data_IF_122570488245
#
_entry.id   IF_122570488245
#
_cell.length_a   1.000
_cell.length_b   1.000
_cell.length_c   1.000
_cell.angle_alpha   90.00
_cell.angle_beta   90.00
_cell.angle_gamma   90.00
#
_symmetry.space_group_name_H-M   'P 1'
#
loop_
_entity.id
_entity.type
_entity.pdbx_description
1 polymer ?
#
# COMPACT_ATOMS: atom_id res chain seq x y z
N UNK A 1 -1.04 -1.91 -0.62
CA UNK A 1 -1.42 -0.87 -1.18
C UNK A 1 -0.62 0.27 -2.16
N UNK A 2 -1.57 0.61 -3.38
CA UNK A 2 -0.66 0.94 -4.26
C UNK A 2 -1.12 2.57 -4.51
N UNK A 3 -0.91 3.57 -4.84
CA UNK A 3 -0.93 4.51 -5.02
C UNK A 3 -0.29 5.40 -6.12
N UNK A 4 -1.20 5.55 -7.35
CA UNK A 4 -0.57 6.36 -8.61
C UNK A 4 -0.85 7.47 -8.84
N UNK A 5 0.23 8.67 -9.33
CA UNK A 5 -0.11 9.70 -9.82
C UNK A 5 -0.98 10.59 -8.52
N UNK A 6 -0.39 10.49 -7.29
CA UNK A 6 -1.22 11.14 -6.18
C UNK A 6 -1.46 12.85 -6.37
N UNK A 7 -0.66 13.51 -6.98
CA UNK A 7 -1.06 15.04 -7.32
C UNK A 7 -1.65 15.29 -8.32
N UNK A 8 -2.53 14.37 -9.78
CA UNK A 8 -3.02 14.22 -10.47
C UNK A 8 -4.33 14.16 -10.27
N UNK A 9 -5.05 14.58 -11.38
CA UNK A 9 -6.75 14.63 -11.65
C UNK A 9 -6.85 13.01 -12.12
N UNK A 10 -5.87 12.50 -12.49
CA UNK A 10 -6.32 11.18 -12.96
C UNK A 10 -5.73 10.33 -12.04
N UNK A 11 -4.84 10.88 -10.89
CA UNK A 11 -4.38 9.57 -9.70
C UNK A 11 -5.50 8.71 -9.57
N UNK A 12 -4.94 7.80 -8.88
CA UNK A 12 -5.93 5.94 -8.75
C UNK A 12 -4.74 5.50 -7.43
N UNK A 13 -5.82 5.24 -6.67
CA UNK A 13 -5.34 4.11 -5.05
C UNK A 13 -6.37 2.76 -5.39
N UNK A 14 -5.30 2.09 -4.94
CA UNK A 14 -5.59 0.48 -5.02
C UNK A 14 -5.39 0.27 -3.47
N UNK A 15 -6.40 -0.46 -3.17
CA UNK A 15 -6.59 -0.74 -1.69
C UNK A 15 -6.66 -2.66 -1.70
N UNK A 16 -5.81 -3.24 -1.04
CA UNK A 16 -5.49 -4.56 -1.09
C UNK A 16 -6.38 -4.86 0.17
N UNK A 17 -7.69 -5.35 0.11
CA UNK A 17 -8.23 -5.83 1.87
C UNK A 17 -8.06 -7.35 1.76
N UNK A 18 -7.38 -7.91 3.21
CA UNK A 18 -7.32 -9.12 3.36
C UNK A 18 -8.53 -9.15 4.42
N UNK A 19 -9.66 -9.85 3.95
CA UNK A 19 -11.36 -9.81 4.82
C UNK A 19 -10.69 -11.17 6.27
N UNK A 20 -10.93 -10.69 7.15
CA UNK A 20 -11.21 -11.71 8.38
C UNK A 20 -11.94 -12.96 8.15
N UNK A 21 -11.57 -14.23 7.32
CA UNK A 21 -12.35 -15.35 7.65
C UNK A 21 -11.98 -15.90 5.73
N UNK A 22 -10.90 -15.36 5.15
CA UNK A 22 -10.61 -15.05 3.43
C UNK A 22 -9.81 -16.33 3.57
N UNK A 23 -9.88 -18.04 3.62
CA UNK A 23 -9.25 -19.18 3.67
C UNK A 23 -7.94 -18.98 2.43
N UNK A 24 -8.18 -18.49 1.57
CA UNK A 24 -7.43 -18.36 0.49
C UNK A 24 -6.47 -16.85 -0.32
N UNK A 25 -5.60 -16.81 0.04
CA UNK A 25 -5.06 -15.74 -1.11
C UNK A 25 -5.13 -15.23 -2.32
N UNK A 26 -6.22 -16.23 -2.71
CA UNK A 26 -7.06 -16.21 -4.38
C UNK A 26 -8.12 -15.25 -4.11
N UNK A 27 -8.90 -15.23 -3.02
CA UNK A 27 -10.34 -14.05 -2.82
C UNK A 27 -9.98 -12.57 -2.24
N UNK A 28 -8.30 -12.08 -2.45
CA UNK A 28 -7.92 -11.04 -2.17
C UNK A 28 -9.01 -9.74 -3.24
N UNK A 29 -9.83 -9.48 -1.94
CA UNK A 29 -10.45 -7.96 -2.68
C UNK A 29 -9.76 -6.25 -2.88
N UNK A 30 -9.54 -6.42 -3.98
CA UNK A 30 -9.10 -4.91 -4.37
C UNK A 30 -9.55 -3.75 -4.26
N UNK A 31 -10.35 -2.85 -3.94
CA UNK A 31 -10.96 -1.58 -4.41
C UNK A 31 -9.66 -0.36 -5.13
N UNK A 32 -10.93 -0.27 -6.45
CA UNK A 32 -10.14 1.06 -6.96
C UNK A 32 -10.68 2.57 -6.77
N UNK A 33 -10.03 3.30 -6.17
CA UNK A 33 -10.40 4.76 -5.72
C UNK A 33 -10.01 5.85 -6.86
N UNK A 34 -10.70 6.13 -7.69
CA UNK A 34 -9.66 6.90 -8.73
C UNK A 34 -10.14 8.89 -8.22
N UNK A 35 -9.32 9.46 -8.04
CA UNK A 35 -9.07 11.04 -7.48
C UNK A 35 -10.36 11.99 -7.79
N UNK A 36 -10.92 11.67 -9.65
CA UNK A 36 -11.76 12.52 -9.94
C UNK A 36 -13.04 11.97 -9.36
N UNK A 37 -13.34 10.91 -9.22
CA UNK A 37 -14.72 10.24 -8.71
C UNK A 37 -14.80 10.21 -6.81
N UNK A 38 -13.93 10.11 -6.21
CA UNK A 38 -14.06 10.22 -4.83
C UNK A 38 -12.88 11.03 -4.16
N UNK A 39 -12.51 12.40 -4.31
CA UNK A 39 -11.19 13.07 -3.68
C UNK A 39 -10.94 12.67 -2.50
N UNK A 40 -12.07 12.44 -1.21
CA UNK A 40 -11.92 12.39 -0.05
C UNK A 40 -11.38 11.14 0.15
N UNK A 41 -12.06 10.32 -0.35
CA UNK A 41 -11.68 8.62 -0.04
C UNK A 41 -10.37 8.43 -0.86
N UNK A 42 -9.72 9.32 -1.82
CA UNK A 42 -8.34 8.99 -2.58
C UNK A 42 -7.94 10.10 -1.46
N UNK A 43 -8.17 10.91 -1.15
CA UNK A 43 -6.95 11.74 -0.08
C UNK A 43 -6.62 10.84 1.30
N UNK A 44 -7.96 10.46 1.46
CA UNK A 44 -7.67 9.49 3.15
C UNK A 44 -6.75 8.76 2.30
N UNK A 45 -6.80 8.18 1.91
CA UNK A 45 -5.73 6.94 1.60
C UNK A 45 -4.30 6.87 1.27
N UNK A 46 -4.28 8.22 0.95
CA UNK A 46 -2.86 8.68 0.07
C UNK A 46 -2.45 8.95 1.80
N UNK A 47 -2.92 9.90 2.65
CA UNK A 47 -2.67 9.67 3.74
C UNK A 47 -1.83 8.69 4.57
N UNK A 48 -3.34 7.82 4.50
CA UNK A 48 -2.61 6.37 5.06
C UNK A 48 -1.55 5.92 4.67
N UNK A 49 -1.04 5.99 3.23
CA UNK A 49 0.12 5.61 2.30
C UNK A 49 1.39 6.08 2.98
N UNK A 50 1.27 7.76 3.08
CA UNK A 50 2.24 8.16 3.73
C UNK A 50 2.83 7.87 5.24
N UNK A 51 1.34 8.06 6.03
CA UNK A 51 2.14 7.36 7.71
C UNK A 51 2.38 5.92 7.43
N UNK A 52 1.97 5.09 6.64
CA UNK A 52 2.25 3.89 7.01
C UNK A 52 3.97 3.51 6.46
N UNK A 53 4.31 4.66 5.49
CA UNK A 53 5.51 4.46 4.77
C UNK A 53 6.55 5.54 5.62
N UNK A 54 6.28 6.59 6.61
CA UNK A 54 6.97 7.39 7.42
C UNK A 54 7.18 6.33 8.56
N UNK A 55 6.29 5.75 9.28
CA UNK A 55 6.71 4.79 10.47
C UNK A 55 7.46 3.49 9.97
N UNK A 56 7.98 3.43 8.84
CA UNK A 56 8.38 2.42 8.36
C UNK A 56 9.99 3.05 8.81
N UNK A 57 10.54 2.26 10.04
CA UNK A 57 12.20 1.92 10.15
C UNK A 57 12.41 0.85 8.95
N UNK A 58 14.08 1.71 8.19
CA UNK A 58 14.53 0.90 7.42
C UNK A 58 15.01 -0.41 7.78
N UNK A 59 15.00 -1.48 7.09
CA UNK A 59 14.71 -2.84 7.19
C UNK A 59 16.83 -2.44 7.74
N UNK A 60 16.98 -3.18 8.89
CA UNK A 60 18.63 -3.46 8.93
C UNK A 60 19.28 -4.11 8.14
N UNK A 61 20.12 -3.72 7.45
CA UNK A 61 20.79 -4.34 6.49
C UNK A 61 21.34 -6.03 6.53
N UNK A 62 21.19 -7.27 5.81
CA UNK A 62 21.67 -8.40 6.66
C UNK A 62 22.83 -8.36 6.27
N UNK A 63 22.72 -8.68 7.70
CA UNK A 63 24.57 -9.03 8.56
C UNK A 63 25.53 -9.51 7.60
N UNK A 64 26.83 -9.53 6.54
CA UNK A 64 27.23 -10.23 6.19
C UNK A 64 28.07 -11.08 7.01
N UNK A 65 27.40 -12.36 7.47
CA UNK A 65 28.34 -13.36 8.29
C UNK A 65 27.47 -14.54 7.57
N UNK A 66 28.13 -14.78 6.33
CA UNK A 66 28.88 -16.43 6.10
C UNK A 66 29.89 -16.32 5.17
N UNK A 67 30.92 -16.52 6.13
CA UNK A 67 32.08 -17.31 5.94
C UNK A 67 32.13 -18.52 5.35
N UNK A 68 31.59 -19.14 4.04
CA UNK A 68 32.38 -20.25 4.23
C UNK A 68 33.67 -20.41 4.13
N UNK A 69 33.87 -21.17 5.17
CA UNK A 69 35.37 -21.94 5.61
C UNK A 69 34.81 -23.37 4.90
#
# INVERSE_FOLDING_TARGET
>A
MVIIDPDKASGVAIIELYGWHLQSTSERMSIEIQQAASPRWFGYWVEQFAFMWGDATPAAPPSRTESYG
#
